data_IF_249323242887
#
_entry.id   IF_249323242887
#
_cell.length_a   1.000
_cell.length_b   1.000
_cell.length_c   1.000
_cell.angle_alpha   90.00
_cell.angle_beta   90.00
_cell.angle_gamma   90.00
#
_symmetry.space_group_name_H-M   'P 1'
#
loop_
_entity.id
_entity.type
_entity.pdbx_description
1 polymer ?
#
# COMPACT_ATOMS: atom_id res chain seq x y z
N UNK A 1 11.38 -37.02 6.28
CA UNK A 1 11.09 -36.44 5.18
C UNK A 1 9.95 -35.65 5.61
N UNK A 2 10.04 -34.40 5.31
CA UNK A 2 9.10 -33.68 6.31
C UNK A 2 8.22 -33.48 4.92
N UNK A 3 6.98 -33.76 5.50
CA UNK A 3 5.95 -33.69 4.72
C UNK A 3 5.31 -32.25 4.11
N UNK A 4 5.38 -32.43 2.68
CA UNK A 4 5.32 -31.13 2.01
C UNK A 4 4.17 -30.40 3.15
N UNK A 5 4.00 -29.27 3.24
CA UNK A 5 3.07 -28.46 3.93
C UNK A 5 1.92 -27.38 2.49
N UNK A 6 0.82 -27.91 2.85
CA UNK A 6 0.01 -27.40 2.01
C UNK A 6 -0.90 -25.81 2.46
N UNK A 7 -0.98 -25.12 1.89
CA UNK A 7 -2.09 -23.49 2.01
C UNK A 7 -3.62 -24.37 2.09
N UNK A 8 -4.48 -23.99 2.93
CA UNK A 8 -6.12 -24.34 2.62
C UNK A 8 -6.14 -23.59 1.42
N UNK A 9 -6.61 -24.49 0.42
CA UNK A 9 -6.62 -23.54 -1.06
C UNK A 9 -7.63 -22.62 -1.08
N UNK A 10 -8.77 -23.00 -0.28
CA UNK A 10 -9.88 -22.17 -0.34
C UNK A 10 -10.19 -21.08 0.32
N UNK A 11 -9.09 -21.33 1.23
CA UNK A 11 -9.47 -19.55 2.04
C UNK A 11 -8.13 -19.00 1.37
N UNK A 12 -7.00 -19.36 0.86
CA UNK A 12 -6.36 -18.39 -0.17
C UNK A 12 -6.72 -17.40 -0.78
N UNK A 13 -7.58 -18.27 -1.67
CA UNK A 13 -8.63 -17.91 -2.74
C UNK A 13 -9.49 -17.14 -2.34
N UNK A 14 -9.96 -16.84 -1.25
CA UNK A 14 -11.11 -16.05 -0.43
C UNK A 14 -10.18 -15.19 0.02
N UNK A 15 -8.86 -15.40 0.18
CA UNK A 15 -7.81 -14.03 0.49
C UNK A 15 -7.66 -13.35 -0.54
N UNK A 16 -7.74 -14.04 -1.96
CA UNK A 16 -7.29 -13.20 -2.98
C UNK A 16 -8.06 -12.34 -3.53
N UNK A 17 -9.60 -12.92 -3.23
CA UNK A 17 -10.88 -11.74 -3.77
C UNK A 17 -11.37 -11.02 -2.88
N UNK A 18 -11.16 -11.28 -1.54
CA UNK A 18 -11.63 -10.39 -0.78
C UNK A 18 -10.75 -8.97 -0.05
N UNK A 19 -9.34 -9.69 0.35
CA UNK A 19 -8.73 -8.91 1.09
C UNK A 19 -8.35 -7.82 -0.27
N UNK A 20 -8.04 -6.30 0.65
CA UNK A 20 -7.34 -5.49 0.17
C UNK A 20 -6.82 -4.51 0.96
N UNK A 21 -6.55 -4.57 1.94
CA UNK A 21 -5.42 -3.93 2.69
C UNK A 21 -6.20 -3.25 4.19
N UNK A 22 -5.60 -2.22 5.04
CA UNK A 22 -5.88 -1.68 6.08
C UNK A 22 -6.30 0.15 6.24
N UNK A 23 -7.24 0.22 7.63
CA UNK A 23 -8.10 1.27 7.60
C UNK A 23 -9.16 1.24 7.59
N UNK A 24 -9.99 2.33 6.46
CA UNK A 24 -11.01 2.35 6.64
C UNK A 24 -10.96 3.38 4.58
N UNK A 25 -12.73 2.70 4.03
CA UNK A 25 -12.88 3.72 3.12
C UNK A 25 -12.72 5.26 2.73
N UNK A 26 -13.63 5.34 4.19
CA UNK A 26 -13.69 7.12 4.87
C UNK A 26 -12.26 7.78 4.99
N UNK A 27 -11.26 7.24 4.99
CA UNK A 27 -10.39 7.79 4.79
C UNK A 27 -9.46 8.85 4.26
N UNK A 28 -9.44 10.16 4.41
CA UNK A 28 -8.95 11.23 3.80
C UNK A 28 -7.65 10.91 2.69
N UNK A 29 -6.99 9.91 3.03
CA UNK A 29 -5.35 9.91 2.41
C UNK A 29 -5.72 8.27 1.95
N UNK A 30 -5.63 7.88 1.17
CA UNK A 30 -5.21 6.62 0.49
C UNK A 30 -4.09 6.50 -0.32
N UNK A 31 -3.49 5.09 0.44
CA UNK A 31 -1.63 4.76 0.02
C UNK A 31 -2.21 3.52 -0.82
N UNK A 32 -1.50 3.19 -2.24
CA UNK A 32 -1.75 2.00 -2.98
C UNK A 32 -0.62 1.79 -3.54
N UNK A 33 -0.06 0.75 -3.04
CA UNK A 33 0.97 -0.13 -3.08
C UNK A 33 0.90 -1.34 -4.13
N UNK A 34 2.04 -2.09 -4.43
CA UNK A 34 1.62 -3.12 -5.32
C UNK A 34 1.47 -4.44 -4.33
N UNK A 35 2.13 -4.50 -3.27
CA UNK A 35 1.86 -5.93 -2.39
C UNK A 35 2.13 -5.76 -1.34
N UNK A 36 1.77 -6.97 0.00
CA UNK A 36 2.45 -6.47 1.37
C UNK A 36 3.60 -7.50 0.88
N UNK A 37 5.25 -6.69 2.02
CA UNK A 37 5.78 -7.43 2.39
C UNK A 37 5.84 -8.31 3.34
N UNK A 38 6.49 -9.11 2.96
CA UNK A 38 6.32 -10.88 3.90
C UNK A 38 6.42 -12.18 3.20
N UNK A 39 5.77 -12.71 4.07
CA UNK A 39 5.85 -14.27 3.13
C UNK A 39 6.67 -14.73 2.99
N UNK A 40 7.84 -14.70 4.13
CA UNK A 40 9.12 -15.71 3.99
C UNK A 40 9.41 -17.04 3.82
N UNK A 41 8.69 -17.41 4.67
CA UNK A 41 8.26 -18.83 4.57
C UNK A 41 6.75 -19.52 4.52
N UNK A 42 6.67 -20.22 4.20
CA UNK A 42 5.03 -21.07 4.38
C UNK A 42 4.34 -20.49 5.88
N UNK A 43 4.86 -20.73 6.84
CA UNK A 43 4.51 -20.65 8.84
C UNK A 43 4.04 -18.85 8.27
N UNK A 44 4.62 -17.93 8.02
CA UNK A 44 4.36 -16.57 8.03
C UNK A 44 2.88 -16.19 7.37
N UNK A 45 2.99 -16.81 5.75
CA UNK A 45 1.63 -16.86 5.20
C UNK A 45 0.54 -17.35 5.68
N UNK A 46 0.89 -18.50 6.15
CA UNK A 46 0.11 -19.69 6.81
C UNK A 46 -0.94 -18.71 7.75
N UNK A 47 0.09 -17.86 8.76
CA UNK A 47 -0.67 -17.30 10.00
C UNK A 47 -1.18 -16.09 9.52
N UNK A 48 -0.78 -15.54 8.56
CA UNK A 48 -1.72 -14.01 7.78
C UNK A 48 -2.81 -14.17 7.58
N UNK A 49 -3.00 -15.56 6.96
CA UNK A 49 -4.11 -16.52 6.42
C UNK A 49 -5.43 -16.47 7.61
N UNK A 50 -4.50 -17.64 7.93
CA UNK A 50 -5.14 -17.81 9.57
C UNK A 50 -6.38 -16.76 10.55
N UNK A 51 -4.72 -15.63 10.83
CA UNK A 51 -5.26 -14.35 11.60
C UNK A 51 -6.64 -13.55 10.93
N UNK A 52 -6.52 -13.55 9.34
CA UNK A 52 -7.60 -12.54 8.65
C UNK A 52 -8.95 -13.59 8.68
N UNK A 53 -8.81 -14.87 8.71
CA UNK A 53 -9.96 -15.53 8.97
C UNK A 53 -10.57 -15.33 10.09
N UNK A 54 -10.46 -15.49 11.38
CA UNK A 54 -10.35 -15.50 12.51
C UNK A 54 -10.93 -14.08 13.04
N UNK A 55 -10.66 -12.76 12.18
CA UNK A 55 -10.66 -11.53 12.07
C UNK A 55 -11.97 -11.28 11.65
N UNK A 56 -12.56 -12.59 10.70
CA UNK A 56 -14.02 -12.22 10.11
C UNK A 56 -13.68 -12.08 8.57
N UNK A 57 -12.50 -12.22 8.05
CA UNK A 57 -11.92 -12.43 6.49
C UNK A 57 -12.66 -10.71 5.91
N UNK A 58 -12.23 -9.70 6.59
CA UNK A 58 -12.92 -8.64 5.83
C UNK A 58 -12.10 -7.80 4.62
N UNK A 59 -12.81 -7.12 4.16
CA UNK A 59 -11.90 -6.59 3.23
C UNK A 59 -10.94 -5.78 3.59
N UNK A 60 -11.14 -4.89 4.34
CA UNK A 60 -10.40 -4.08 5.06
C UNK A 60 -10.14 -4.06 6.62
N UNK A 61 -9.08 -4.43 7.15
CA UNK A 61 -8.61 -4.57 8.50
C UNK A 61 -8.29 -3.46 9.05
N UNK A 62 -7.80 -3.43 10.71
CA UNK A 62 -7.25 -2.58 11.31
C UNK A 62 -5.84 -2.89 11.53
N UNK A 63 -4.70 -1.91 10.78
CA UNK A 63 -3.48 -2.40 10.62
C UNK A 63 -3.03 -2.53 12.01
N UNK A 64 -2.88 -2.09 12.84
CA UNK A 64 -2.66 -2.15 14.21
C UNK A 64 -3.21 -3.44 15.01
N UNK A 65 -4.48 -3.53 14.90
CA UNK A 65 -4.77 -4.68 15.47
C UNK A 65 -4.14 -6.34 14.87
N UNK A 66 -3.98 -6.24 13.73
CA UNK A 66 -3.86 -7.09 12.34
C UNK A 66 -2.72 -7.91 13.16
N UNK A 67 -1.78 -6.71 12.88
CA UNK A 67 -0.52 -6.81 13.30
C UNK A 67 0.14 -7.76 14.67
N UNK A 68 -0.35 -6.76 15.42
CA UNK A 68 -0.69 -7.52 17.20
C UNK A 68 -1.17 -8.81 17.26
N UNK A 69 -1.99 -9.12 16.56
CA UNK A 69 -2.46 -10.23 16.74
C UNK A 69 -1.44 -11.59 16.10
N UNK A 70 -1.17 -10.93 15.04
CA UNK A 70 0.58 -11.51 14.48
C UNK A 70 2.01 -11.60 15.63
N UNK A 71 1.80 -10.51 16.71
CA UNK A 71 2.94 -10.74 17.38
C UNK A 71 3.83 -9.62 16.99
N UNK A 72 3.88 -8.79 15.96
CA UNK A 72 4.51 -7.84 15.26
C UNK A 72 4.15 -6.76 15.09
N UNK A 73 3.07 -5.85 16.46
CA UNK A 73 2.68 -4.96 16.06
C UNK A 73 3.32 -4.04 17.28
N UNK A 74 5.37 -3.10 17.00
CA UNK A 74 5.70 -2.48 18.09
C UNK A 74 6.33 -1.08 17.60
N UNK A 75 7.06 -0.41 18.44
CA UNK A 75 7.12 1.18 18.80
C UNK A 75 8.64 1.14 16.88
N UNK A 76 8.70 0.15 16.58
CA UNK A 76 9.30 0.43 15.51
C UNK A 76 9.15 1.16 13.89
N UNK A 77 9.74 1.95 13.59
CA UNK A 77 8.88 2.60 12.95
C UNK A 77 9.38 2.12 11.55
N UNK A 78 8.17 1.83 10.98
CA UNK A 78 8.89 0.66 9.46
C UNK A 78 8.74 1.46 8.33
N UNK A 79 10.00 1.33 7.12
CA UNK A 79 10.67 1.64 6.33
C UNK A 79 9.70 2.42 5.06
N UNK A 80 9.01 1.57 5.32
CA UNK A 80 7.58 1.75 4.20
C UNK A 80 6.60 2.86 4.66
N UNK A 81 6.34 2.45 5.59
CA UNK A 81 5.02 3.69 6.09
C UNK A 81 5.79 4.93 6.11
N UNK A 82 6.92 5.41 7.22
CA UNK A 82 7.66 6.17 7.36
C UNK A 82 7.31 7.56 6.11
N UNK A 83 7.53 6.70 4.96
CA UNK A 83 7.10 8.00 3.57
C UNK A 83 6.03 8.49 3.43
N UNK A 84 4.82 7.57 3.63
CA UNK A 84 3.45 7.60 3.80
C UNK A 84 3.25 8.54 4.96
N UNK A 85 3.40 8.33 5.99
CA UNK A 85 3.18 9.01 7.27
C UNK A 85 3.60 10.21 7.11
N UNK A 86 4.98 10.63 6.65
CA UNK A 86 5.28 12.19 6.51
C UNK A 86 4.49 13.21 5.21
N UNK A 87 4.05 12.36 4.35
CA UNK A 87 3.31 12.54 3.37
C UNK A 87 1.91 13.46 4.06
N UNK A 88 1.32 12.56 4.97
CA UNK A 88 0.14 12.81 5.63
C UNK A 88 0.03 14.12 6.16
N UNK A 89 1.35 13.79 7.15
CA UNK A 89 1.31 14.96 8.00
C UNK A 89 1.61 16.07 7.28
N UNK A 90 2.83 16.20 6.58
CA UNK A 90 2.73 17.20 5.76
C UNK A 90 1.81 17.95 4.57
N UNK A 91 0.96 17.05 4.50
CA UNK A 91 -0.48 17.74 3.74
C UNK A 91 -1.25 18.11 4.78
N UNK A 92 -1.40 17.66 6.06
CA UNK A 92 -1.53 18.17 7.05
C UNK A 92 -1.62 19.31 7.61
N UNK A 93 -0.48 20.05 7.01
CA UNK A 93 0.26 21.60 7.00
C UNK A 93 1.68 21.38 7.87
N UNK A 94 1.51 20.35 8.39
CA UNK A 94 2.97 20.14 9.59
C UNK A 94 4.31 20.50 8.32
N UNK A 95 5.01 21.17 8.75
CA UNK A 95 6.37 21.60 8.36
C UNK A 95 7.51 21.03 9.01
N UNK A 96 7.96 20.55 10.31
CA UNK A 96 8.84 20.26 11.28
C UNK A 96 8.49 18.72 11.88
N UNK A 97 8.06 17.84 10.38
CA UNK A 97 8.03 16.50 11.01
C UNK A 97 9.61 15.64 11.31
N UNK A 98 9.40 15.12 12.78
CA UNK A 98 10.48 14.39 13.38
C UNK A 98 10.68 13.06 13.54
N UNK A 99 11.08 12.48 13.85
CA UNK A 99 10.79 10.74 13.96
C UNK A 99 10.02 10.26 15.21
N UNK A 100 9.73 11.23 16.14
CA UNK A 100 9.06 10.90 16.93
C UNK A 100 7.58 11.06 16.67
N UNK A 101 7.28 12.21 15.58
CA UNK A 101 5.84 12.53 15.27
C UNK A 101 5.87 11.06 13.90
N UNK A 102 6.58 10.37 13.61
CA UNK A 102 6.46 9.22 12.57
C UNK A 102 6.07 8.23 13.71
N UNK A 103 6.81 7.95 14.54
CA UNK A 103 6.60 7.32 15.45
C UNK A 103 4.89 6.78 15.75
N UNK A 104 4.80 7.93 16.67
CA UNK A 104 3.58 8.58 17.21
C UNK A 104 2.22 7.81 16.41
N UNK A 105 2.37 8.82 14.66
CA UNK A 105 1.26 8.45 13.96
C UNK A 105 0.77 7.16 13.69
N UNK A 106 2.28 6.41 13.35
CA UNK A 106 2.18 4.91 13.24
C UNK A 106 1.57 4.10 14.30
N UNK A 107 1.49 4.31 15.28
CA UNK A 107 1.26 3.74 16.27
C UNK A 107 -0.32 3.97 16.67
N UNK A 108 -0.54 5.05 16.40
CA UNK A 108 -2.27 5.51 16.61
C UNK A 108 -2.98 6.08 15.71
N UNK A 109 -2.41 6.81 14.32
CA UNK A 109 -3.43 6.71 13.44
C UNK A 109 -2.80 6.32 12.14
N UNK A 110 -2.05 5.47 11.76
CA UNK A 110 -2.07 4.97 10.15
C UNK A 110 -2.68 3.50 10.68
N UNK A 111 -3.41 3.08 9.18
CA UNK A 111 -4.17 2.39 8.90
C UNK A 111 -5.43 2.01 9.97
N UNK A 112 -5.61 2.97 10.87
CA UNK A 112 -6.55 2.44 11.97
C UNK A 112 -8.26 2.29 11.45
N UNK A 113 -9.04 1.70 11.80
CA UNK A 113 -10.86 1.44 11.29
C UNK A 113 -11.53 3.18 11.27
N UNK A 114 -11.08 4.02 12.12
CA UNK A 114 -11.73 5.69 12.24
C UNK A 114 -10.97 6.74 12.09
N UNK A 115 -9.37 6.13 11.82
CA UNK A 115 -8.91 7.35 11.36
C UNK A 115 -8.80 7.84 9.68
N UNK A 116 -7.51 8.63 9.86
CA UNK A 116 -7.56 9.26 8.50
C UNK A 116 -6.50 8.75 6.95
N UNK A 117 -6.99 7.54 7.19
CA UNK A 117 -5.63 7.11 6.25
C UNK A 117 -6.57 5.39 6.05
N UNK A 118 -5.89 5.23 4.40
CA UNK A 118 -6.32 3.54 3.84
C UNK A 118 -5.32 3.18 3.08
N UNK A 119 -4.92 2.05 3.45
CA UNK A 119 -3.99 1.43 2.93
C UNK A 119 -4.36 0.15 1.95
N UNK A 120 -4.10 -0.03 0.82
CA UNK A 120 -4.72 -0.85 -0.26
C UNK A 120 -3.27 -1.16 -1.05
N UNK A 121 -3.55 -2.51 -1.22
CA UNK A 121 -2.24 -3.28 -2.11
C UNK A 121 -3.40 -3.96 -3.61
N UNK A 122 -2.82 -3.67 -4.33
CA UNK A 122 -2.45 -4.25 -6.04
C UNK A 122 -2.92 -5.60 -5.98
N UNK A 123 -2.00 -6.14 -5.46
CA UNK A 123 -1.91 -7.42 -5.18
C UNK A 123 -1.99 -8.56 -3.99
N UNK A 124 -2.94 -9.41 -4.16
CA UNK A 124 -3.58 -9.71 -2.43
C UNK A 124 -2.78 -10.26 -1.31
N UNK A 125 -1.75 -11.09 -2.26
CA UNK A 125 -0.78 -12.15 -1.67
C UNK A 125 0.45 -10.96 -1.14
N UNK A 126 1.00 -12.09 -0.37
CA UNK A 126 2.36 -11.10 0.16
C UNK A 126 3.44 -11.77 -0.49
N UNK A 127 4.62 -10.94 -0.32
CA UNK A 127 5.75 -11.64 -0.90
C UNK A 127 7.05 -11.02 -0.43
N UNK A 128 8.23 -11.49 -0.41
CA UNK A 128 9.65 -11.59 0.13
C UNK A 128 10.12 -10.41 -1.00
N UNK A 129 10.16 -10.99 -1.88
CA UNK A 129 10.28 -9.98 -3.19
C UNK A 129 9.90 -10.43 -4.48
N UNK A 130 10.28 -9.73 -5.45
CA UNK A 130 9.64 -10.20 -7.10
C UNK A 130 9.99 -11.31 -7.67
N UNK A 131 11.19 -12.08 -7.10
CA UNK A 131 11.74 -13.44 -7.42
C UNK A 131 11.49 -14.75 -6.63
N UNK A 132 10.97 -14.55 -5.63
CA UNK A 132 10.59 -15.51 -4.76
C UNK A 132 9.11 -16.19 -4.58
N UNK A 133 7.98 -16.70 -5.42
CA UNK A 133 6.78 -17.18 -5.75
C UNK A 133 6.61 -18.68 -4.99
N UNK A 134 6.62 -18.48 -3.46
CA UNK A 134 6.32 -20.04 -2.39
C UNK A 134 5.27 -20.58 -2.87
N UNK A 135 3.95 -20.06 -3.61
CA UNK A 135 2.56 -20.55 -3.56
C UNK A 135 2.75 -21.40 -4.65
N UNK A 136 3.64 -21.64 -5.56
CA UNK A 136 3.56 -22.51 -6.90
C UNK A 136 3.86 -23.99 -5.83
N UNK A 137 4.58 -23.76 -4.72
CA UNK A 137 4.87 -25.27 -4.16
C UNK A 137 4.17 -25.48 -2.98
N UNK A 138 3.04 -24.46 -2.47
CA UNK A 138 2.44 -24.91 -1.34
C UNK A 138 0.71 -24.88 -1.82
N UNK A 139 0.07 -24.40 -3.31
CA UNK A 139 -0.99 -24.10 -3.69
C UNK A 139 -1.14 -25.05 -4.69
N UNK A 140 -2.47 -25.82 -4.80
CA UNK A 140 -2.73 -26.42 -5.96
C UNK A 140 -3.65 -25.68 -6.79
N UNK A 141 -3.75 -24.30 -6.62
CA UNK A 141 -4.34 -23.47 -7.25
C UNK A 141 -3.75 -22.83 -8.65
N UNK A 142 -4.19 -23.25 -9.78
CA UNK A 142 -3.72 -23.00 -11.16
C UNK A 142 -3.22 -21.47 -11.63
N UNK A 143 -3.67 -20.72 -11.08
CA UNK A 143 -3.45 -19.13 -11.33
C UNK A 143 -2.44 -18.59 -10.25
N UNK A 144 -2.13 -20.07 -9.26
CA UNK A 144 -0.50 -19.41 -8.42
C UNK A 144 0.70 -20.39 -8.92
N UNK A 145 0.90 -20.97 -10.08
CA UNK A 145 1.87 -21.74 -10.34
C UNK A 145 2.59 -20.66 -10.56
N UNK A 146 2.71 -19.69 -11.28
CA UNK A 146 4.02 -18.43 -11.37
C UNK A 146 3.07 -17.10 -10.81
N UNK A 147 4.44 -16.38 -10.93
CA UNK A 147 4.05 -14.69 -10.29
C UNK A 147 2.92 -14.63 -11.39
N UNK A 148 3.42 -14.04 -12.50
CA UNK A 148 2.82 -13.82 -13.99
C UNK A 148 1.55 -14.04 -13.95
N UNK A 149 0.90 -15.82 -13.77
CA UNK A 149 -0.62 -16.37 -14.00
C UNK A 149 -0.77 -15.16 -12.89
N UNK A 150 -0.43 -15.44 -11.83
CA UNK A 150 -1.45 -14.78 -10.41
C UNK A 150 -1.48 -13.32 -10.63
N UNK A 151 -0.98 -12.30 -11.38
CA UNK A 151 -1.14 -10.90 -11.62
C UNK A 151 -1.86 -10.84 -12.66
N UNK A 152 -1.63 -11.82 -13.62
CA UNK A 152 -2.94 -11.73 -14.86
C UNK A 152 -4.39 -12.00 -13.80
N UNK A 153 -4.11 -12.82 -13.13
CA UNK A 153 -5.62 -13.13 -13.03
C UNK A 153 -6.62 -12.19 -11.71
N UNK A 154 -5.13 -11.59 -11.55
CA UNK A 154 -5.74 -10.71 -10.15
C UNK A 154 -5.92 -9.17 -10.95
N UNK A 155 -5.35 -8.61 -11.96
CA UNK A 155 -5.06 -6.95 -12.16
C UNK A 155 -6.25 -6.79 -12.33
N UNK A 156 -7.48 -7.17 -13.06
CA UNK A 156 -8.17 -6.42 -14.02
C UNK A 156 -9.24 -6.22 -12.77
N UNK A 157 -9.67 -7.16 -12.09
CA UNK A 157 -10.76 -7.46 -11.39
C UNK A 157 -10.17 -6.47 -9.56
N UNK A 158 -8.79 -6.18 -9.67
CA UNK A 158 -8.40 -5.25 -8.47
C UNK A 158 -8.46 -3.82 -8.71
N UNK A 159 -7.94 -3.31 -10.16
CA UNK A 159 -7.97 -2.25 -10.99
C UNK A 159 -9.69 -1.95 -10.60
N UNK A 160 -10.47 -2.52 -10.84
CA UNK A 160 -12.03 -1.98 -11.33
C UNK A 160 -12.76 -2.26 -9.82
N UNK A 161 -12.01 -2.59 -8.66
CA UNK A 161 -12.47 -2.61 -7.68
C UNK A 161 -11.94 -1.43 -6.87
N UNK A 162 -10.98 -1.37 -6.94
CA UNK A 162 -9.75 -0.13 -5.69
C UNK A 162 -10.84 1.28 -6.89
N UNK A 163 -10.90 1.75 -8.09
CA UNK A 163 -11.26 2.57 -8.71
C UNK A 163 -12.86 2.84 -8.59
N UNK A 164 -13.72 2.07 -8.76
CA UNK A 164 -14.90 1.95 -7.73
C UNK A 164 -14.93 2.37 -6.33
N UNK A 165 -13.95 1.64 -5.81
CA UNK A 165 -13.86 2.37 -4.38
C UNK A 165 -13.69 4.01 -4.26
N UNK A 166 -12.82 4.19 -4.62
CA UNK A 166 -12.47 5.66 -5.52
C UNK A 166 -13.62 6.96 -5.54
N UNK A 167 -14.31 6.23 -6.35
CA UNK A 167 -15.42 6.83 -7.14
C UNK A 167 -16.34 6.95 -6.23
N UNK A 168 -17.21 6.24 -5.14
CA UNK A 168 -17.43 5.83 -4.76
C UNK A 168 -16.97 6.49 -3.17
N UNK A 169 -16.18 7.09 -2.63
CA UNK A 169 -15.51 7.25 -1.37
C UNK A 169 -14.81 8.69 -1.57
N UNK A 170 -14.38 9.02 -2.53
CA UNK A 170 -14.13 10.03 -2.59
C UNK A 170 -12.82 10.70 -1.98
N UNK A 171 -11.96 10.02 -1.40
CA UNK A 171 -10.72 10.43 -0.70
C UNK A 171 -10.15 11.89 -1.15
N UNK A 172 -9.64 12.58 -0.11
CA UNK A 172 -9.15 13.72 -1.01
C UNK A 172 -7.70 13.71 -1.93
N UNK A 173 -6.97 12.38 -1.04
CA UNK A 173 -6.04 12.34 -2.02
C UNK A 173 -5.76 10.82 -2.29
N UNK A 174 -5.21 9.77 -3.46
CA UNK A 174 -4.46 9.28 -3.98
C UNK A 174 -3.50 8.75 -3.95
N UNK A 175 -2.34 8.22 -2.96
CA UNK A 175 -1.00 7.59 -3.19
C UNK A 175 -0.41 6.78 -3.85
N UNK A 176 -0.17 6.55 -5.10
CA UNK A 176 0.06 5.32 -5.46
C UNK A 176 1.67 5.57 -5.52
N UNK A 177 1.98 4.39 -4.69
CA UNK A 177 3.65 4.49 -4.75
C UNK A 177 4.73 2.83 -5.14
N UNK A 178 5.65 3.60 -5.52
CA UNK A 178 6.03 2.16 -6.59
C UNK A 178 5.89 2.68 -8.07
N UNK A 179 7.02 2.61 -8.91
CA UNK A 179 6.88 3.68 -9.74
C UNK A 179 7.04 2.23 -11.26
N UNK A 180 7.00 0.81 -10.87
CA UNK A 180 7.20 -0.28 -11.25
C UNK A 180 5.74 -0.16 -12.28
N UNK A 181 4.83 0.13 -11.28
CA UNK A 181 3.00 0.28 -11.79
C UNK A 181 2.80 0.93 -12.19
N UNK A 182 3.31 1.99 -12.55
CA UNK A 182 2.39 3.28 -13.03
C UNK A 182 1.45 2.76 -14.14
N UNK A 183 1.62 1.93 -15.02
CA UNK A 183 0.77 1.83 -16.43
C UNK A 183 -0.45 1.21 -15.29
N UNK A 184 -0.41 0.36 -14.36
CA UNK A 184 -1.96 0.30 -13.44
C UNK A 184 -2.43 1.39 -12.46
N UNK A 185 -1.46 2.38 -12.38
CA UNK A 185 -1.49 3.32 -11.58
C UNK A 185 -2.84 4.28 -12.29
N UNK A 186 -2.08 4.53 -13.99
CA UNK A 186 -3.11 5.47 -14.57
C UNK A 186 -4.08 4.66 -14.82
N UNK A 187 -4.64 3.63 -14.97
CA UNK A 187 -5.91 2.78 -15.37
C UNK A 187 -6.51 3.02 -14.03
N UNK A 188 -6.06 2.95 -13.06
CA UNK A 188 -6.57 3.35 -11.91
C UNK A 188 -7.69 4.57 -11.58
N UNK A 189 -6.51 5.61 -11.53
CA UNK A 189 -6.80 6.89 -11.56
C UNK A 189 -7.65 7.74 -12.97
N UNK A 190 -7.20 6.97 -13.76
CA UNK A 190 -8.23 7.19 -15.29
C UNK A 190 -8.15 8.97 -15.53
N UNK A 191 -7.13 9.67 -15.35
CA UNK A 191 -6.77 11.14 -15.42
C UNK A 191 -5.60 11.53 -16.02
N UNK A 192 -5.31 12.35 -16.76
CA UNK A 192 -4.20 13.28 -16.60
C UNK A 192 -3.30 13.58 -15.52
N UNK A 193 -1.55 13.47 -15.73
CA UNK A 193 -0.80 13.61 -15.05
C UNK A 193 0.18 14.38 -15.45
N UNK A 194 0.53 15.69 -14.77
CA UNK A 194 1.78 16.35 -14.87
C UNK A 194 2.54 15.80 -14.19
N UNK A 195 4.10 16.33 -14.39
CA UNK A 195 5.30 15.58 -14.14
C UNK A 195 5.86 16.75 -13.39
N UNK A 196 5.92 16.50 -11.65
CA UNK A 196 6.75 17.67 -10.91
C UNK A 196 8.72 17.05 -10.55
N UNK A 197 9.32 18.10 -11.05
CA UNK A 197 10.78 17.69 -10.68
C UNK A 197 10.86 18.28 -9.42
N UNK A 198 11.67 17.77 -8.05
CA UNK A 198 11.61 17.79 -6.98
C UNK A 198 13.11 18.20 -7.09
N UNK A 199 13.54 19.65 -6.26
CA UNK A 199 14.84 20.28 -6.15
C UNK A 199 16.05 19.33 -6.06
N UNK A 200 17.05 19.47 -6.36
CA UNK A 200 18.44 18.71 -5.86
C UNK A 200 18.82 18.94 -4.32
N UNK A 201 19.06 17.79 -3.75
CA UNK A 201 19.97 17.72 -2.90
C UNK A 201 21.57 17.92 -3.94
N UNK A 202 22.69 18.39 -2.84
CA UNK A 202 23.35 18.73 -3.74
C UNK A 202 24.31 17.12 -4.29
N UNK A 203 24.29 15.89 -3.78
CA UNK A 203 24.40 15.06 -4.36
C UNK A 203 23.67 13.65 -4.87
N UNK A 204 22.27 14.16 -5.24
CA UNK A 204 20.87 13.34 -5.87
C UNK A 204 20.70 13.45 -7.06
N UNK A 205 20.65 12.44 -8.08
CA UNK A 205 19.71 13.14 -8.86
C UNK A 205 18.64 13.36 -8.99
N UNK A 206 18.24 13.78 -10.13
CA UNK A 206 16.59 14.88 -10.20
C UNK A 206 15.68 13.54 -9.68
N UNK A 207 15.25 13.93 -8.77
CA UNK A 207 13.69 13.50 -7.94
C UNK A 207 12.71 13.93 -8.92
N UNK A 208 11.22 12.95 -9.11
CA UNK A 208 10.09 13.63 -9.40
C UNK A 208 8.99 12.22 -9.09
N UNK A 209 7.87 13.44 -9.45
CA UNK A 209 6.31 12.78 -8.85
C UNK A 209 5.73 12.85 -9.94
N UNK A 210 4.27 12.04 -10.50
CA UNK A 210 3.29 12.60 -11.00
C UNK A 210 2.54 13.06 -9.93
N UNK A 211 1.64 14.09 -10.56
CA UNK A 211 0.64 14.69 -10.08
C UNK A 211 -0.69 14.84 -10.62
N UNK A 212 -1.52 14.53 -10.66
CA UNK A 212 -2.95 15.03 -11.63
C UNK A 212 -4.39 15.21 -10.15
N UNK A 213 -5.33 16.01 -10.71
CA UNK A 213 -7.02 15.99 -9.91
C UNK A 213 -7.75 15.87 -10.48
N UNK A 214 -9.07 14.90 -10.16
CA UNK A 214 -10.25 15.03 -10.98
C UNK A 214 -10.76 16.39 -9.94
N UNK A 215 -12.63 15.97 -10.38
CA UNK A 215 -13.42 17.31 -9.32
C UNK A 215 -13.30 17.39 -8.17
N UNK A 216 -12.00 15.93 -7.21
CA UNK A 216 -12.48 15.75 -5.97
C UNK A 216 -11.35 14.91 -5.02
N UNK A 217 -10.54 14.89 -5.95
CA UNK A 217 -9.27 13.87 -5.71
C UNK A 217 -8.35 14.31 -6.30
N UNK A 218 -6.96 14.36 -5.17
CA UNK A 218 -5.62 14.51 -6.03
C UNK A 218 -5.06 13.24 -6.00
N UNK A 219 -4.33 12.89 -7.48
CA UNK A 219 -3.57 11.50 -7.81
C UNK A 219 -2.21 11.90 -7.65
N UNK A 220 -1.49 10.86 -6.87
CA UNK A 220 0.05 11.03 -7.01
C UNK A 220 0.49 9.99 -6.99
N UNK A 221 1.79 9.97 -7.99
CA UNK A 221 2.41 8.16 -8.33
C UNK A 221 4.11 9.22 -7.86
N UNK A 222 4.22 8.15 -6.93
CA UNK A 222 5.29 8.33 -6.34
C UNK A 222 6.36 7.32 -6.08
N UNK A 223 7.70 7.46 -5.98
CA UNK A 223 8.89 6.19 -5.70
C UNK A 223 8.26 5.60 -4.36
N UNK A 224 8.43 4.09 -4.04
CA UNK A 224 8.60 3.56 -2.94
C UNK A 224 9.18 3.88 -1.79
N UNK A 225 9.07 4.16 -0.74
CA UNK A 225 9.53 5.18 0.53
C UNK A 225 11.06 4.25 1.01
N UNK A 226 11.43 3.00 0.56
CA UNK A 226 12.55 2.28 -0.17
C UNK A 226 13.48 2.36 -1.00
N UNK A 227 13.25 3.12 -1.98
CA UNK A 227 13.75 3.10 -3.71
C UNK A 227 14.99 3.96 -2.72
N UNK A 228 16.28 3.72 -3.59
CA UNK A 228 17.16 4.22 -3.45
C UNK A 228 17.29 5.62 -3.57
N UNK A 229 17.81 6.40 -2.64
CA UNK A 229 18.22 8.15 -2.79
C UNK A 229 16.57 8.83 -2.44
N UNK A 230 15.29 8.03 -2.10
CA UNK A 230 14.34 9.41 -1.91
C UNK A 230 14.73 9.45 -0.34
N UNK A 231 14.61 10.66 -0.14
CA UNK A 231 14.87 11.72 1.22
C UNK A 231 13.59 12.18 1.80
N UNK A 232 13.82 12.41 3.19
CA UNK A 232 12.36 12.85 3.83
C UNK A 232 11.58 14.12 2.79
N UNK A 233 12.64 14.83 2.88
CA UNK A 233 12.07 16.43 1.73
C UNK A 233 11.44 15.96 0.47
N UNK A 234 11.52 14.97 0.02
CA UNK A 234 11.08 13.90 -1.08
C UNK A 234 9.23 13.96 -0.73
N UNK A 235 9.29 12.86 0.64
CA UNK A 235 8.02 13.15 1.09
C UNK A 235 7.31 14.08 1.37
N UNK A 236 8.00 15.38 2.02
CA UNK A 236 7.47 16.46 2.51
C UNK A 236 6.91 17.41 1.26
N UNK A 237 7.81 17.52 0.30
CA UNK A 237 7.17 17.91 -0.77
C UNK A 237 5.77 17.64 -2.07
N UNK A 238 5.83 16.32 -1.74
CA UNK A 238 4.59 15.34 -2.43
C UNK A 238 3.60 15.83 -1.13
N UNK A 239 3.75 16.10 -0.37
CA UNK A 239 2.78 16.76 0.96
C UNK A 239 2.33 18.28 0.74
N UNK A 240 2.65 19.01 0.54
CA UNK A 240 2.53 20.39 0.45
C UNK A 240 2.25 20.18 -1.16
N UNK A 241 2.72 19.49 -1.89
CA UNK A 241 1.76 19.44 -4.07
C UNK A 241 0.55 18.71 -3.39
N UNK A 242 -0.05 17.99 -2.85
CA UNK A 242 -1.50 17.42 -2.50
C UNK A 242 -2.21 19.07 -2.20
N UNK A 243 -1.73 19.75 -0.63
CA UNK A 243 -2.18 20.51 -0.45
C UNK A 243 -2.62 21.60 -1.07
N UNK A 244 -1.83 22.22 -2.01
CA UNK A 244 -2.11 23.25 -3.13
C UNK A 244 -2.77 22.60 -4.19
N UNK A 245 -2.40 21.50 -4.70
CA UNK A 245 -3.24 20.65 -5.81
C UNK A 245 -4.25 20.79 -5.35
N UNK A 246 -5.35 20.31 -3.99
CA UNK A 246 -6.65 20.65 -3.33
C UNK A 246 -7.27 22.11 -3.16
N UNK A 247 -6.60 23.04 -3.63
CA UNK A 247 -6.79 24.30 -3.26
C UNK A 247 -6.90 24.92 -4.58
N UNK A 248 -6.75 24.06 -5.97
CA UNK A 248 -6.90 25.01 -7.58
C UNK A 248 -8.64 24.11 -7.74
#
# INVERSE_FOLDING_TARGET
>A
MDSQQFFNDELLEKRIETFYGYGNYEGKYWFIGMEEAGGKDFEDINCRINIWEKRGKNEIDDVAEYHQDMGWWDEKIQNTWKGLIRITLSANGKDNIDVEDIRKYQLDELGRRDKETCLLELLPLPSPSIDDWIYARHSKLPFLSDRETYKNYCIEKRINHISQRIKEHKPKAVVFYGMGYECYWRKIADIEFTKIEVAKTEDSKKHYFFIGKNNQTVFVMVKHSVAFGVTSDYFHDIGKSITAKLAE
#
